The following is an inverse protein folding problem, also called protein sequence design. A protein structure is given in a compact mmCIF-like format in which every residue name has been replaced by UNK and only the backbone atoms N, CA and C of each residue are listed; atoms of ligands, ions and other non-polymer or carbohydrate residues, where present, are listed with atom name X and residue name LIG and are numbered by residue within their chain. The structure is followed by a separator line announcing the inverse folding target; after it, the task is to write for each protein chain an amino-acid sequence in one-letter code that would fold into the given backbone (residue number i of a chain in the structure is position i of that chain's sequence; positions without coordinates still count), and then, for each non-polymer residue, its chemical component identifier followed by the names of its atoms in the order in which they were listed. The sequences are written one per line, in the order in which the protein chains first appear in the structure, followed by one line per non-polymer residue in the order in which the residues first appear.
data_IF_672895936697
#
_entry.id   IF_672895936697
#
_cell.length_a   1.000
_cell.length_b   1.000
_cell.length_c   1.000
_cell.angle_alpha   90.00
_cell.angle_beta   90.00
_cell.angle_gamma   90.00
#
_symmetry.space_group_name_H-M   'P 1'
#
loop_
_entity.id
_entity.type
_entity.pdbx_description
1 polymer ?
#
# COMPACT_ATOMS: atom_id res chain seq x y z
N UNK A 1 4.46 -17.79 7.58
CA UNK A 1 3.62 -17.56 6.88
C UNK A 1 3.98 -16.89 5.87
N UNK A 2 5.51 -15.80 5.69
CA UNK A 2 6.26 -15.74 4.54
C UNK A 2 5.95 -13.81 5.08
N UNK A 3 6.67 -12.98 4.22
CA UNK A 3 7.53 -11.58 4.15
C UNK A 3 7.01 -11.28 2.87
N UNK A 4 5.82 -10.24 2.85
CA UNK A 4 5.15 -10.09 1.42
C UNK A 4 5.35 -8.51 1.18
N UNK A 5 5.83 -7.87 -0.05
CA UNK A 5 5.60 -6.35 0.34
C UNK A 5 4.74 -5.97 -1.24
N UNK A 6 4.00 -4.79 -1.43
CA UNK A 6 4.30 -4.57 -3.28
C UNK A 6 4.73 -2.63 -3.27
N UNK A 7 5.34 -2.61 -4.21
CA UNK A 7 6.03 -1.74 -4.95
C UNK A 7 4.84 0.02 -4.31
N UNK A 8 6.19 0.76 -3.91
CA UNK A 8 5.54 2.30 -3.65
C UNK A 8 5.77 2.92 -4.98
N UNK A 9 5.50 4.15 -5.19
CA UNK A 9 5.65 5.57 -6.26
C UNK A 9 7.25 5.78 -6.66
N UNK A 10 7.74 5.73 -5.36
CA UNK A 10 9.09 5.59 -4.87
C UNK A 10 10.31 4.61 -5.23
N UNK A 11 9.68 3.22 -5.17
CA UNK A 11 10.76 2.34 -5.49
C UNK A 11 11.09 2.27 -7.37
N UNK A 12 12.01 3.17 -7.74
CA UNK A 12 12.75 3.48 -8.61
C UNK A 12 13.36 4.42 -8.69
N UNK A 13 14.21 4.05 -9.97
CA UNK A 13 15.46 5.51 -9.96
C UNK A 13 15.04 6.40 -10.14
N UNK A 14 15.47 7.55 -9.26
CA UNK A 14 14.46 8.88 -9.12
C UNK A 14 15.64 9.62 -9.69
N UNK A 15 15.71 11.17 -9.88
CA UNK A 15 16.93 12.54 -9.52
C UNK A 15 16.16 12.93 -8.16
N UNK A 16 17.11 12.84 -7.31
CA UNK A 16 16.69 13.21 -5.93
C UNK A 16 18.07 14.76 -5.94
N UNK A 17 17.09 16.33 -5.49
CA UNK A 17 18.13 17.11 -5.37
C UNK A 17 17.35 18.08 -4.09
N UNK A 18 18.43 18.12 -3.35
CA UNK A 18 17.83 18.57 -1.85
C UNK A 18 17.05 17.75 -1.10
N UNK A 19 16.81 16.33 -1.02
CA UNK A 19 16.16 15.73 -0.49
C UNK A 19 14.39 15.37 -1.13
N UNK A 20 14.34 15.74 -2.53
CA UNK A 20 13.20 16.65 -3.29
C UNK A 20 13.21 15.37 -4.56
N UNK A 21 12.18 15.08 -4.95
CA UNK A 21 12.78 13.95 -6.32
C UNK A 21 11.91 14.69 -7.52
N UNK A 22 12.30 14.87 -8.33
CA UNK A 22 12.46 15.78 -9.79
C UNK A 22 11.64 14.77 -11.01
N UNK A 23 10.64 14.99 -11.90
CA UNK A 23 9.71 14.38 -12.97
C UNK A 23 11.21 14.22 -13.57
N UNK A 24 11.64 12.89 -14.66
CA UNK A 24 12.23 12.74 -15.21
C UNK A 24 11.62 12.74 -16.96
N UNK A 25 12.31 12.86 -17.93
CA UNK A 25 11.83 12.61 -18.75
C UNK A 25 11.70 11.56 -19.58
N UNK A 26 13.16 10.67 -19.13
CA UNK A 26 13.74 9.42 -19.41
C UNK A 26 12.94 7.58 -18.93
N UNK A 27 13.03 6.90 -19.31
CA UNK A 27 11.82 5.65 -19.08
C UNK A 27 12.45 5.16 -17.62
N UNK A 28 11.40 5.32 -16.85
CA UNK A 28 11.61 4.96 -15.62
C UNK A 28 11.94 3.82 -15.97
N UNK A 29 13.43 3.16 -14.40
CA UNK A 29 14.07 2.41 -14.38
C UNK A 29 13.67 1.79 -13.12
N UNK A 30 13.15 0.29 -12.85
CA UNK A 30 13.40 -0.28 -11.54
C UNK A 30 14.65 -0.47 -11.47
N UNK A 31 15.68 -0.86 -10.41
CA UNK A 31 16.65 -1.05 -10.29
C UNK A 31 16.88 -2.57 -9.66
N UNK A 32 16.99 -3.24 -10.42
CA UNK A 32 17.02 -4.76 -10.83
C UNK A 32 18.14 -4.93 -9.63
N UNK A 33 19.22 -4.76 -9.11
CA UNK A 33 19.82 -4.88 -7.71
C UNK A 33 18.91 -4.72 -6.60
N UNK A 34 18.43 -3.82 -6.81
CA UNK A 34 17.16 -3.69 -5.68
C UNK A 34 15.78 -4.97 -5.20
N UNK A 35 15.72 -5.36 -6.40
CA UNK A 35 14.85 -6.73 -7.22
C UNK A 35 15.44 -7.82 -6.19
N UNK A 36 16.74 -7.76 -6.57
CA UNK A 36 17.57 -8.87 -6.14
C UNK A 36 17.99 -9.20 -4.96
N UNK A 37 17.83 -7.96 -4.08
CA UNK A 37 18.14 -7.96 -2.85
C UNK A 37 16.87 -8.16 -2.15
N UNK A 38 15.47 -8.16 -2.55
CA UNK A 38 14.77 -8.28 -2.05
C UNK A 38 14.03 -10.23 -1.89
N UNK A 39 14.49 -10.46 -3.16
CA UNK A 39 14.18 -11.45 -2.96
C UNK A 39 15.41 -12.24 -2.41
N UNK A 40 16.42 -12.23 -2.39
CA UNK A 40 17.67 -12.90 -1.07
C UNK A 40 17.28 -12.73 -0.01
N UNK A 41 16.06 -11.19 0.10
CA UNK A 41 16.05 -11.06 1.95
C UNK A 41 14.33 -12.14 2.10
N UNK A 42 14.27 -13.01 0.97
CA UNK A 42 13.01 -13.72 1.06
C UNK A 42 11.61 -12.64 1.42
N UNK A 43 11.69 -11.50 0.37
CA UNK A 43 10.38 -11.18 0.48
C UNK A 43 10.09 -11.28 -0.59
N UNK A 44 8.65 -11.69 -0.82
CA UNK A 44 7.55 -11.46 -1.91
C UNK A 44 7.32 -10.70 -2.41
N UNK A 45 7.09 -10.10 -3.58
CA UNK A 45 6.86 -9.02 -3.63
C UNK A 45 5.30 -9.29 -4.80
N UNK A 46 4.16 -8.68 -4.28
CA UNK A 46 2.83 -8.97 -4.95
C UNK A 46 2.71 -7.70 -6.06
N UNK A 47 2.53 -7.51 -7.34
CA UNK A 47 1.77 -6.53 -7.98
C UNK A 47 0.68 -6.68 -8.81
N UNK A 48 -0.40 -6.39 -8.69
CA UNK A 48 -1.84 -7.06 -9.10
C UNK A 48 -1.88 -8.88 -9.06
N UNK A 49 -1.29 -8.93 -7.76
CA UNK A 49 -0.85 -10.34 -7.22
C UNK A 49 -1.74 -10.70 -6.49
N UNK A 50 -2.28 -12.00 -6.19
CA UNK A 50 -3.27 -12.84 -4.81
C UNK A 50 -2.45 -13.92 -4.84
N UNK A 51 -2.11 -14.36 -3.10
CA UNK A 51 -1.56 -15.56 -2.22
C UNK A 51 -2.52 -16.11 -1.87
N UNK A 52 -3.20 -17.21 -1.54
CA UNK A 52 -3.98 -17.45 -0.82
C UNK A 52 -2.99 -18.34 0.72
N UNK A 53 -3.18 -17.52 1.71
CA UNK A 53 -2.12 -18.23 3.03
C UNK A 53 -2.56 -19.35 3.57
N UNK A 54 -2.10 -20.15 3.70
CA UNK A 54 -2.59 -21.78 4.48
C UNK A 54 -4.36 -21.93 4.11
N UNK A 55 -4.82 -21.39 3.07
CA UNK A 55 -6.28 -21.95 2.78
C UNK A 55 -7.01 -20.79 4.23
N UNK A 56 -6.67 -20.30 4.75
CA UNK A 56 -7.01 -19.24 5.78
C UNK A 56 -7.73 -17.87 4.90
N UNK A 57 -6.83 -17.36 4.43
CA UNK A 57 -6.85 -16.15 3.66
C UNK A 57 -6.58 -15.24 2.47
N UNK A 58 -6.87 -14.54 1.83
CA UNK A 58 -5.94 -14.14 0.46
C UNK A 58 -5.08 -12.63 0.82
N UNK A 59 -3.79 -12.29 0.59
CA UNK A 59 -3.55 -11.40 0.72
C UNK A 59 -2.68 -11.27 -1.08
N UNK A 60 -3.74 -9.88 -1.33
CA UNK A 60 -3.17 -9.00 -2.59
C UNK A 60 -2.28 -8.02 -2.26
N UNK A 61 -1.41 -7.85 -3.24
CA UNK A 61 -0.32 -6.73 -3.42
C UNK A 61 -0.90 -5.80 -4.63
N UNK A 62 -1.40 -4.72 -4.23
CA UNK A 62 -1.78 -3.33 -5.48
C UNK A 62 -0.38 -3.41 -6.34
N UNK A 63 -0.84 -3.05 -7.44
CA UNK A 63 0.12 -2.18 -8.45
C UNK A 63 -0.01 -0.68 -7.91
N UNK A 64 0.95 -0.09 -7.44
CA UNK A 64 0.81 1.48 -7.02
C UNK A 64 0.41 2.43 -8.59
N UNK A 65 -0.43 2.93 -8.36
CA UNK A 65 -1.60 3.65 -9.04
C UNK A 65 -0.18 4.53 -10.17
N UNK A 66 0.58 5.58 -9.39
CA UNK A 66 1.50 6.37 -9.68
C UNK A 66 2.38 5.76 -10.94
N UNK A 67 2.99 4.39 -10.13
CA UNK A 67 3.54 3.51 -11.28
C UNK A 67 3.04 2.88 -11.98
N UNK A 68 1.77 2.28 -11.84
CA UNK A 68 0.82 2.32 -13.02
C UNK A 68 0.52 3.14 -14.54
N UNK A 69 0.83 4.22 -14.19
CA UNK A 69 0.86 5.76 -15.22
C UNK A 69 2.13 6.17 -15.87
N UNK A 70 2.96 6.08 -14.78
CA UNK A 70 4.35 5.95 -15.22
C UNK A 70 4.76 4.94 -15.80
N UNK A 71 4.75 3.64 -15.90
CA UNK A 71 5.06 2.53 -16.51
C UNK A 71 4.21 2.60 -17.44
N UNK A 72 3.13 3.22 -17.91
CA UNK A 72 2.07 2.90 -19.15
C UNK A 72 1.65 1.61 -19.25
N UNK A 73 1.29 1.07 -17.66
CA UNK A 73 0.85 -0.74 -17.60
C UNK A 73 -0.46 -0.52 -16.74
N UNK A 74 -1.40 -1.59 -17.09
CA UNK A 74 -2.48 -1.57 -16.22
C UNK A 74 -2.31 -1.64 -14.64
N UNK A 75 -3.47 -1.64 -14.12
CA UNK A 75 -3.99 -2.10 -12.86
C UNK A 75 -4.76 -2.44 -12.36
N UNK A 76 -4.69 -3.33 -12.05
CA UNK A 76 -6.32 -4.06 -12.13
C UNK A 76 -6.90 -3.27 -10.88
N UNK A 77 -8.70 -3.20 -11.22
CA UNK A 77 -9.51 -2.64 -10.18
C UNK A 77 -9.61 -3.52 -9.15
N UNK A 78 -10.06 -3.58 -8.00
CA UNK A 78 -10.64 -4.20 -6.94
C UNK A 78 -11.53 -5.38 -7.20
N UNK A 79 -12.18 -5.17 -8.06
CA UNK A 79 -13.03 -6.26 -8.46
C UNK A 79 -13.01 -7.18 -9.29
N UNK A 80 -11.75 -7.08 -10.31
CA UNK A 80 -11.01 -7.70 -11.23
C UNK A 80 -10.03 -8.56 -10.26
N UNK A 81 -9.08 -8.28 -9.44
CA UNK A 81 -8.74 -8.70 -8.11
C UNK A 81 -9.57 -9.63 -7.58
N UNK A 82 -11.06 -9.27 -7.15
CA UNK A 82 -11.38 -10.01 -5.86
C UNK A 82 -12.77 -11.11 -6.53
N UNK A 83 -12.96 -10.75 -8.24
CA UNK A 83 -14.13 -11.63 -8.62
C UNK A 83 -13.55 -12.93 -8.76
N UNK A 84 -12.35 -13.47 -8.69
CA UNK A 84 -11.85 -14.95 -9.09
C UNK A 84 -11.83 -15.54 -7.66
N UNK A 85 -11.87 -15.36 -6.35
CA UNK A 85 -11.55 -15.78 -5.31
C UNK A 85 -12.53 -15.97 -4.13
N UNK A 86 -12.19 -17.08 -3.61
CA UNK A 86 -13.59 -17.54 -2.76
C UNK A 86 -14.06 -16.62 -1.92
N UNK A 87 -14.93 -16.65 -1.97
CA UNK A 87 -15.65 -15.30 -1.18
C UNK A 87 -15.99 -15.47 0.25
N UNK A 88 -16.10 -17.25 0.88
CA UNK A 88 -15.60 -17.24 2.44
C UNK A 88 -14.44 -16.97 2.69
N UNK A 89 -13.52 -16.37 2.49
CA UNK A 89 -12.04 -16.85 2.92
C UNK A 89 -12.20 -14.77 2.73
N UNK A 90 -11.46 -14.30 3.86
CA UNK A 90 -10.96 -12.76 4.17
C UNK A 90 -9.93 -12.68 2.94
N UNK A 91 -10.41 -11.12 3.04
CA UNK A 91 -9.54 -10.70 2.16
C UNK A 91 -8.40 -9.69 2.13
N UNK A 92 -7.31 -9.91 2.64
CA UNK A 92 -6.55 -8.73 3.03
C UNK A 92 -5.58 -8.25 1.95
N UNK A 93 -5.52 -6.51 1.63
CA UNK A 93 -4.70 -5.70 0.46
C UNK A 93 -3.62 -4.66 1.39
N UNK A 94 -2.89 -5.19 0.49
CA UNK A 94 -1.21 -4.32 0.86
C UNK A 94 -1.50 -3.50 -0.89
N UNK A 95 -1.81 -2.02 -0.17
CA UNK A 95 -2.03 -1.00 -1.64
C UNK A 95 -1.12 0.02 -0.86
N UNK A 96 -0.21 0.20 -1.75
CA UNK A 96 0.76 1.99 -1.18
C UNK A 96 0.12 2.93 -0.84
N UNK A 97 -0.86 3.59 -1.98
CA UNK A 97 -1.77 4.32 -1.42
C UNK A 97 -3.03 4.34 -0.84
N UNK A 98 -3.85 4.89 -0.13
CA UNK A 98 -4.89 4.85 0.50
C UNK A 98 -6.08 5.53 -0.27
N UNK A 99 -6.06 5.37 -1.19
CA UNK A 99 -7.58 5.33 -2.03
C UNK A 99 -8.28 4.42 -2.70
N UNK A 100 -9.12 5.26 -3.02
CA UNK A 100 -10.22 3.94 -4.04
C UNK A 100 -11.06 3.28 -2.85
N UNK A 101 -10.84 3.80 -1.50
CA UNK A 101 -11.32 3.16 -0.48
C UNK A 101 -13.11 2.77 -0.45
N UNK A 102 -13.90 3.53 -1.34
CA UNK A 102 -14.97 2.87 -1.69
C UNK A 102 -15.17 1.72 -2.35
N UNK A 103 -14.11 1.87 -3.24
CA UNK A 103 -13.87 0.24 -4.59
C UNK A 103 -13.91 -0.36 -3.50
N UNK A 104 -12.58 -0.80 -3.00
CA UNK A 104 -12.11 -1.74 -1.67
C UNK A 104 -13.03 -2.65 -1.02
N UNK A 105 -14.11 -1.84 -0.18
CA UNK A 105 -15.22 -2.13 0.42
C UNK A 105 -16.40 -2.63 -0.30
N UNK A 106 -16.66 -2.18 -1.44
CA UNK A 106 -17.51 -2.92 -2.12
C UNK A 106 -17.36 -4.23 -3.10
N UNK A 107 -16.03 -4.45 -3.33
CA UNK A 107 -15.44 -5.44 -3.94
C UNK A 107 -15.26 -6.20 -2.96
N UNK A 108 -15.50 -6.35 -1.41
CA UNK A 108 -15.52 -7.44 -0.51
C UNK A 108 -14.04 -7.17 0.21
N UNK A 109 -12.75 -6.29 0.15
CA UNK A 109 -11.99 -6.36 0.74
C UNK A 109 -12.17 -6.47 2.70
N UNK A 110 -12.09 -7.08 3.11
CA UNK A 110 -11.75 -6.75 4.79
C UNK A 110 -10.96 -6.34 5.23
N UNK A 111 -9.74 -6.65 4.89
CA UNK A 111 -8.58 -5.27 5.74
C UNK A 111 -7.32 -4.68 4.61
N UNK A 112 -7.73 -3.40 4.42
CA UNK A 112 -6.57 -2.44 3.62
C UNK A 112 -5.24 -2.35 4.25
N UNK A 113 -4.48 -2.69 4.28
CA UNK A 113 -2.87 -1.86 4.67
C UNK A 113 -2.48 -1.01 3.71
N UNK A 114 -2.42 0.43 3.85
CA UNK A 114 -1.57 1.47 3.12
C UNK A 114 -0.59 2.26 3.97
N UNK A 115 0.38 3.05 3.07
CA UNK A 115 0.84 3.78 3.83
C UNK A 115 1.18 5.13 3.09
N UNK A 116 2.30 5.97 1.90
CA UNK A 116 2.33 7.10 0.80
C UNK A 116 2.65 8.44 1.55
N UNK A 117 1.32 8.45 2.54
CA UNK A 117 1.09 9.61 3.22
C UNK A 117 1.94 10.75 3.90
N UNK A 118 2.80 9.94 4.65
CA UNK A 118 3.36 9.98 5.82
C UNK A 118 2.65 10.85 6.95
N UNK A 119 1.28 11.03 7.08
CA UNK A 119 0.66 12.06 7.68
C UNK A 119 1.30 13.71 7.61
N UNK A 120 1.16 13.70 6.30
CA UNK A 120 1.88 14.91 6.17
C UNK A 120 3.33 15.28 6.24
N UNK A 121 3.68 14.08 6.92
CA UNK A 121 5.63 14.84 7.21
C UNK A 121 5.83 15.68 8.02
N UNK A 122 5.35 16.68 7.79
CA UNK A 122 5.99 17.89 8.21
C UNK A 122 4.79 19.36 8.73
N UNK A 123 5.07 19.69 9.38
CA UNK A 123 3.61 21.17 9.70
C UNK A 123 4.22 22.24 8.80
N UNK A 124 2.83 22.83 7.96
CA UNK A 124 1.90 22.52 8.62
C UNK A 124 1.02 21.32 7.14
N UNK A 125 1.59 20.89 6.51
CA UNK A 125 0.96 19.84 5.57
C UNK A 125 0.60 18.70 6.75
N UNK A 126 0.88 18.30 7.63
CA UNK A 126 0.19 17.44 8.54
C UNK A 126 -1.31 17.86 8.96
N UNK A 127 -1.50 19.25 9.32
CA UNK A 127 -3.16 19.24 8.63
C UNK A 127 -3.84 19.21 7.46
N UNK A 128 -2.68 19.68 6.61
CA UNK A 128 -3.65 19.61 5.36
C UNK A 128 -3.95 18.04 4.44
N UNK A 129 -2.96 17.51 4.88
CA UNK A 129 -3.34 15.71 4.37
C UNK A 129 -5.00 15.09 4.66
N UNK A 130 -5.16 15.55 6.04
CA UNK A 130 -6.71 14.95 6.05
C UNK A 130 -7.50 15.62 5.42
N UNK A 131 -7.65 16.71 4.56
CA UNK A 131 -8.25 16.96 3.92
C UNK A 131 -8.07 16.50 2.08
N UNK A 132 -7.26 16.01 2.09
CA UNK A 132 -6.73 15.40 0.72
C UNK A 132 -7.00 13.70 0.44
N UNK A 133 -7.09 13.47 1.47
CA UNK A 133 -7.25 11.29 1.80
C UNK A 133 -8.19 11.22 2.76
N UNK A 134 -9.01 10.34 2.52
CA UNK A 134 -10.75 9.72 3.30
C UNK A 134 -9.52 9.57 4.71
N UNK A 135 -9.02 8.70 4.49
CA UNK A 135 -7.62 8.10 5.64
C UNK A 135 -6.49 8.53 5.18
N UNK A 136 -6.28 9.14 6.05
CA UNK A 136 -4.69 10.11 5.79
C UNK A 136 -3.22 9.29 6.71
N UNK A 137 -4.08 8.68 7.56
CA UNK A 137 -3.33 7.99 8.96
C UNK A 137 -4.05 7.10 10.02
N UNK A 138 -3.59 6.24 10.17
CA UNK A 138 -4.91 5.81 12.00
C UNK A 138 -5.62 4.32 10.88
N UNK A 139 -7.33 4.63 11.75
CA UNK A 139 -7.61 3.09 11.54
C UNK A 139 -9.09 3.92 10.95
N UNK A 140 -9.66 3.62 9.62
CA UNK A 140 -11.11 3.40 9.43
C UNK A 140 -11.74 2.58 9.09
N UNK A 141 -12.85 2.66 9.19
CA UNK A 141 -14.12 1.51 9.33
C UNK A 141 -15.06 2.32 8.09
N UNK A 142 -14.98 0.93 6.70
CA UNK A 142 -15.94 1.58 5.79
C UNK A 142 -16.37 0.46 5.43
N UNK A 143 -17.96 0.13 5.47
CA UNK A 143 -18.87 -0.64 5.27
C UNK A 143 -18.15 -2.08 6.27
N UNK A 144 -17.80 -3.09 6.14
CA UNK A 144 -17.58 -4.26 6.73
C UNK A 144 -15.56 -4.10 6.67
N UNK A 145 -15.34 -3.35 5.63
CA UNK A 145 -13.73 -3.67 5.55
C UNK A 145 -13.11 -2.42 7.16
N UNK A 146 -11.88 -2.97 7.51
CA UNK A 146 -11.08 -1.56 8.28
C UNK A 146 -10.05 -1.46 7.27
N UNK A 147 -9.79 0.00 7.12
CA UNK A 147 -8.43 0.14 6.11
C UNK A 147 -7.64 1.04 6.77
N UNK A 148 -5.98 0.50 7.26
CA UNK A 148 -5.11 0.63 8.41
C UNK A 148 -3.86 2.01 7.27
N UNK A 149 -4.05 2.98 7.78
CA UNK A 149 -3.08 3.48 7.08
C UNK A 149 -1.74 3.89 7.92
N UNK A 150 -0.56 3.63 7.87
CA UNK A 150 0.58 3.82 8.31
C UNK A 150 1.11 5.20 7.86
N UNK A 151 1.70 6.17 8.90
CA UNK A 151 2.96 6.95 8.46
C UNK A 151 4.25 6.82 8.06
N UNK A 152 4.31 5.40 8.11
CA UNK A 152 5.50 5.06 8.34
C UNK A 152 7.03 4.85 8.62
N UNK A 153 7.37 4.05 8.35
CA UNK A 153 9.12 4.04 9.43
C UNK A 153 9.67 5.02 8.95
N UNK A 154 10.03 5.80 7.72
CA UNK A 154 11.08 6.56 6.69
C UNK A 154 10.18 7.89 6.62
N UNK A 155 11.25 8.68 6.49
CA UNK A 155 10.86 9.80 5.20
C UNK A 155 10.79 10.34 3.89
N UNK A 156 9.73 10.88 3.52
CA UNK A 156 10.08 11.63 2.11
C UNK A 156 10.54 13.22 1.79
N UNK A 157 11.66 12.87 0.89
CA UNK A 157 11.94 14.20 1.14
C UNK A 157 13.38 14.20 2.08
N UNK A 158 12.91 15.73 2.90
CA UNK A 158 14.09 15.83 3.39
C UNK A 158 14.25 14.51 4.92
N UNK A 159 15.32 14.25 5.10
CA UNK A 159 15.51 13.71 6.40
C UNK A 159 14.73 13.81 7.47
N UNK A 160 13.85 14.63 7.47
CA UNK A 160 12.34 14.78 8.80
C UNK A 160 11.35 14.97 9.29
N UNK A 161 11.15 14.87 10.24
CA UNK A 161 9.67 14.85 10.62
C UNK A 161 9.15 15.80 11.35
N UNK A 162 8.07 16.81 11.73
CA UNK A 162 7.72 17.90 12.52
C UNK A 162 6.27 17.59 12.70
N UNK A 163 5.92 17.40 13.81
CA UNK A 163 4.45 17.25 14.28
C UNK A 163 3.90 15.54 13.78
N UNK A 164 4.59 15.31 13.54
CA UNK A 164 4.10 13.81 12.87
C UNK A 164 5.28 12.80 13.52
N UNK A 165 5.23 11.44 13.36
CA UNK A 165 6.17 10.19 13.99
C UNK A 165 6.60 9.23 13.00
N UNK A 166 7.54 8.94 12.98
CA UNK A 166 7.50 7.28 12.12
C UNK A 166 6.91 6.40 13.18
N UNK A 167 6.23 5.19 12.23
CA UNK A 167 5.78 4.28 13.28
C UNK A 167 5.70 3.17 12.46
N UNK A 168 5.92 1.86 13.05
CA UNK A 168 5.88 0.35 12.33
C UNK A 168 4.05 -0.01 13.10
N UNK A 169 3.20 -0.78 12.60
CA UNK A 169 2.04 -1.05 12.49
C UNK A 169 1.94 -2.91 12.83
N UNK A 170 1.88 -3.28 14.26
CA UNK A 170 1.62 -4.63 14.22
C UNK A 170 -0.10 -4.61 14.51
N UNK A 171 -0.38 -5.23 13.43
CA UNK A 171 -1.81 -5.52 13.48
C UNK A 171 -2.14 -6.92 13.92
N UNK A 172 -3.33 -7.57 15.28
CA UNK A 172 -3.25 -8.59 15.50
C UNK A 172 -4.54 -8.62 14.79
N UNK A 173 -4.90 -9.64 13.81
CA UNK A 173 -6.17 -10.02 13.35
C UNK A 173 -6.86 -11.40 13.60
N UNK A 174 -8.06 -11.46 13.83
CA UNK A 174 -8.63 -12.75 13.48
C UNK A 174 -9.71 -12.85 12.98
N UNK A 175 -10.30 -13.75 12.40
CA UNK A 175 -11.40 -13.76 11.88
C UNK A 175 -12.51 -14.40 12.42
N UNK A 176 -13.55 -14.37 12.30
CA UNK A 176 -14.65 -14.60 13.17
C UNK A 176 -15.33 -16.11 11.91
N UNK A 177 -15.42 -17.12 12.28
CA UNK A 177 -16.10 -18.33 11.75
C UNK A 177 -17.39 -17.97 11.22
N UNK A 178 -17.27 -18.21 9.73
CA UNK A 178 -18.59 -17.79 8.90
C UNK A 178 -19.84 -18.36 9.71
N UNK A 179 -20.93 -17.35 10.24
CA UNK A 179 -22.08 -17.82 10.50
C UNK A 179 -22.77 -18.20 9.38
N UNK A 180 -23.50 -19.62 9.69
CA UNK A 180 -24.00 -20.37 9.06
C UNK A 180 -25.26 -19.74 8.88
#
# INVERSE_FOLDING_TARGET
YGTYACWGNHDVSEKILAGFTFPQKETIVRDGRFTEFLHHAGITMLEDETVCINNAFYLVGRRDKDMAKKEQLPRKTFAEITEPLDPSLPIIVMDHQPGELSEASDAGVDLDLSGHTHDGQMFPANLVIHFLWENACGVLKKGSMTSIVTSGAGVWGPAMRVGTNNEVVIANVSFDPATD
#
